data_IF_273666830910
#
_entry.id   IF_273666830910
#
_cell.length_a   1.000
_cell.length_b   1.000
_cell.length_c   1.000
_cell.angle_alpha   90.00
_cell.angle_beta   90.00
_cell.angle_gamma   90.00
#
_symmetry.space_group_name_H-M   'P 1'
#
loop_
_entity.id
_entity.type
_entity.pdbx_description
1 polymer ?
#
# COMPACT_ATOMS: atom_id res chain seq x y z
N UNK A 1 7.04 16.52 0.10
CA UNK A 1 7.12 15.37 0.05
C UNK A 1 7.97 14.40 -1.33
N UNK A 2 8.66 14.15 -1.01
CA UNK A 2 9.37 13.02 -2.54
C UNK A 2 8.36 11.95 -2.33
N UNK A 3 7.74 11.64 -3.75
CA UNK A 3 7.11 10.36 -4.11
C UNK A 3 7.62 9.66 -4.52
N UNK A 4 7.99 8.61 -4.23
CA UNK A 4 8.20 6.97 -5.00
C UNK A 4 8.03 6.13 -5.43
N UNK A 5 7.95 5.60 -6.87
CA UNK A 5 6.72 4.63 -7.49
C UNK A 5 7.80 3.88 -7.94
N UNK A 6 7.31 2.80 -6.87
CA UNK A 6 7.97 1.34 -7.49
C UNK A 6 7.01 0.26 -7.63
N UNK A 7 7.51 -0.70 -8.31
CA UNK A 7 6.57 -2.16 -8.54
C UNK A 7 6.95 -3.41 -8.59
N UNK A 8 6.09 -3.90 -8.05
CA UNK A 8 6.75 -5.62 -7.44
C UNK A 8 5.45 -6.36 -8.15
N UNK A 9 6.27 -7.48 -9.20
CA UNK A 9 5.29 -8.76 -9.42
C UNK A 9 5.82 -9.54 -8.73
N UNK A 10 4.70 -10.96 -9.23
CA UNK A 10 5.20 -12.15 -8.47
C UNK A 10 5.30 -12.40 -6.92
N UNK A 11 4.31 -11.61 -6.11
CA UNK A 11 3.91 -11.33 -4.86
C UNK A 11 2.56 -11.54 -4.53
N UNK A 12 2.12 -12.92 -4.04
CA UNK A 12 0.78 -13.18 -3.50
C UNK A 12 0.37 -12.98 -2.04
N UNK A 13 -0.05 -11.74 -2.29
CA UNK A 13 -0.84 -10.65 -1.30
C UNK A 13 -1.75 -10.92 -0.42
N UNK A 14 -2.70 -12.01 -1.13
CA UNK A 14 -3.89 -12.54 -0.37
C UNK A 14 -3.60 -13.38 0.29
N UNK A 15 -2.69 -13.87 0.64
CA UNK A 15 -2.22 -15.31 1.42
C UNK A 15 -1.63 -14.88 3.18
N UNK A 16 -1.53 -13.05 2.71
CA UNK A 16 -0.74 -12.62 3.86
C UNK A 16 -1.47 -12.15 4.75
N UNK A 17 -1.55 -11.81 5.86
CA UNK A 17 -2.10 -10.71 6.93
C UNK A 17 -1.63 -9.40 6.77
N UNK A 18 -2.73 -8.34 7.65
CA UNK A 18 -2.43 -7.23 7.50
C UNK A 18 -1.20 -6.89 7.93
N UNK A 19 -0.46 -7.54 9.24
CA UNK A 19 0.92 -7.39 9.83
C UNK A 19 1.84 -8.09 9.02
N UNK A 20 1.94 -8.88 7.81
CA UNK A 20 2.44 -9.45 6.94
C UNK A 20 2.66 -8.80 5.87
N UNK A 21 1.75 -7.77 5.40
CA UNK A 21 1.88 -6.70 4.46
C UNK A 21 3.04 -5.72 4.93
N UNK A 22 2.22 -4.95 6.07
CA UNK A 22 2.82 -4.02 6.65
C UNK A 22 4.54 -4.52 6.41
N UNK A 23 4.47 -5.48 7.07
CA UNK A 23 5.88 -5.85 7.39
C UNK A 23 7.17 -6.15 5.89
N UNK A 24 6.09 -6.34 5.09
CA UNK A 24 6.78 -6.82 3.56
C UNK A 24 7.31 -5.13 3.46
N UNK A 25 6.05 -3.91 3.20
CA UNK A 25 6.55 -2.74 2.65
C UNK A 25 7.57 -2.25 3.82
N UNK A 26 7.53 -2.13 5.31
CA UNK A 26 8.93 -1.34 5.70
C UNK A 26 9.70 -1.91 5.47
N UNK A 27 10.27 -3.80 5.09
CA UNK A 27 11.31 -4.34 4.71
C UNK A 27 11.73 -3.94 3.42
N UNK A 28 10.33 -3.40 2.70
CA UNK A 28 10.79 -2.94 0.94
C UNK A 28 11.65 -1.35 0.85
N UNK A 29 10.75 -0.59 1.59
CA UNK A 29 10.97 0.52 1.41
C UNK A 29 12.61 1.17 2.58
N UNK A 30 12.63 0.00 3.25
CA UNK A 30 13.80 0.56 4.31
C UNK A 30 13.23 1.47 5.43
N UNK A 31 11.93 1.89 5.66
CA UNK A 31 11.43 2.95 6.57
C UNK A 31 10.13 2.35 7.18
N UNK A 32 9.55 3.06 8.12
CA UNK A 32 8.79 2.49 9.37
C UNK A 32 7.24 3.61 8.08
N UNK A 33 6.27 2.21 8.23
CA UNK A 33 5.17 2.69 7.49
C UNK A 33 4.40 3.19 8.10
N UNK A 34 3.89 4.26 8.33
CA UNK A 34 2.68 4.54 9.18
C UNK A 34 1.28 4.53 9.05
N UNK A 35 0.49 4.81 7.78
CA UNK A 35 -0.61 4.30 7.60
C UNK A 35 -0.27 3.67 5.63
N UNK A 36 -1.55 3.07 5.15
CA UNK A 36 -1.92 2.50 4.17
C UNK A 36 -3.09 2.83 3.71
N UNK A 37 -2.81 3.18 2.35
CA UNK A 37 -4.49 3.56 1.57
C UNK A 37 -4.69 3.08 -0.08
N UNK A 38 -5.68 2.85 -0.01
CA UNK A 38 -5.89 2.75 -1.59
C UNK A 38 -7.52 3.32 -2.14
N UNK A 39 -7.84 3.92 -3.22
CA UNK A 39 -8.65 4.30 -3.76
C UNK A 39 -9.27 2.66 -4.54
N UNK A 40 -11.03 2.23 -3.88
CA UNK A 40 -11.55 1.35 -5.08
C UNK A 40 -11.08 1.29 -6.57
N UNK A 41 -11.30 0.37 -7.33
CA UNK A 41 -11.25 0.10 -8.63
C UNK A 41 -12.33 1.10 -9.38
N UNK A 42 -11.68 1.89 -10.35
CA UNK A 42 -12.36 2.87 -11.07
C UNK A 42 -12.76 4.21 -10.34
N UNK A 43 -12.49 4.26 -8.62
CA UNK A 43 -12.65 5.44 -8.06
C UNK A 43 -11.52 6.26 -8.19
N UNK A 44 -11.26 7.69 -8.27
CA UNK A 44 -10.10 8.33 -8.16
C UNK A 44 -9.52 8.73 -6.88
N UNK A 45 -8.40 9.15 -6.56
CA UNK A 45 -7.91 10.27 -5.11
C UNK A 45 -9.01 10.85 -5.00
N UNK A 46 -9.50 11.61 -5.77
CA UNK A 46 -10.93 12.53 -5.15
C UNK A 46 -11.53 12.13 -4.63
N UNK A 47 -12.44 10.95 -4.74
CA UNK A 47 -13.31 10.62 -4.33
C UNK A 47 -12.84 10.21 -3.01
N UNK A 48 -11.90 9.47 -3.04
CA UNK A 48 -11.76 8.91 -1.28
C UNK A 48 -10.57 8.13 -1.66
N UNK A 49 -10.27 8.22 -0.30
CA UNK A 49 -9.03 6.57 0.14
C UNK A 49 -9.63 6.06 1.70
N UNK A 50 -9.72 4.67 0.85
CA UNK A 50 -9.84 3.76 1.91
C UNK A 50 -8.81 3.44 3.03
N UNK A 51 -8.60 3.52 4.38
CA UNK A 51 -7.63 3.00 5.22
C UNK A 51 -7.59 1.64 5.13
N UNK A 52 -6.30 0.64 4.87
CA UNK A 52 -5.77 -0.54 5.38
C UNK A 52 -5.66 -0.57 7.10
N UNK A 53 -5.76 -0.37 8.43
CA UNK A 53 -5.40 -0.56 8.93
C UNK A 53 -5.98 -2.03 9.63
N UNK A 54 -6.41 -3.07 9.39
CA UNK A 54 -6.35 -4.52 10.07
C UNK A 54 -7.06 -5.10 9.04
N UNK A 55 -6.80 -6.85 9.59
CA UNK A 55 -7.40 -7.85 8.80
C UNK A 55 -8.74 -7.32 7.95
N UNK A 56 -9.64 -6.81 8.39
CA UNK A 56 -10.41 -6.75 7.54
C UNK A 56 -11.12 -5.69 6.72
N UNK A 57 -10.21 -4.47 6.86
CA UNK A 57 -10.06 -3.54 5.83
C UNK A 57 -9.20 -4.49 4.61
N UNK A 58 -7.88 -4.87 5.08
CA UNK A 58 -6.95 -5.57 3.89
C UNK A 58 -7.60 -6.68 3.24
N UNK A 59 -8.49 -7.43 3.87
CA UNK A 59 -9.41 -8.60 2.76
C UNK A 59 -10.39 -7.68 1.96
N UNK A 60 -11.01 -6.57 2.29
CA UNK A 60 -11.68 -5.67 1.41
C UNK A 60 -10.47 -5.26 0.26
N UNK A 61 -9.57 -4.96 0.39
CA UNK A 61 -8.00 -4.06 -0.03
C UNK A 61 -7.44 -5.27 -0.90
N UNK A 62 -7.87 -6.98 -0.40
CA UNK A 62 -7.54 -7.72 -1.30
C UNK A 62 -8.43 -8.28 -2.27
N UNK A 63 -9.65 -8.45 -2.01
CA UNK A 63 -11.01 -8.51 -2.70
C UNK A 63 -11.04 -7.32 -3.77
N UNK A 64 -10.68 -6.17 -3.20
CA UNK A 64 -10.89 -5.01 -4.57
C UNK A 64 -9.81 -5.36 -5.61
N UNK A 65 -8.31 -5.42 -4.59
CA UNK A 65 -7.22 -5.52 -5.66
C UNK A 65 -7.37 -6.87 -7.21
N UNK A 66 -7.82 -7.71 -6.43
CA UNK A 66 -7.54 -9.34 -6.90
C UNK A 66 -9.17 -9.34 -8.14
N UNK A 67 -10.40 -8.22 -7.40
CA UNK A 67 -11.33 -7.92 -8.72
C UNK A 67 -11.03 -7.43 -9.69
N UNK A 68 -10.14 -6.75 -9.92
CA UNK A 68 -9.34 -5.87 -11.45
C UNK A 68 -8.40 -6.68 -12.20
N UNK A 69 -7.80 -6.17 -12.74
CA UNK A 69 -6.73 -6.61 -13.55
C UNK A 69 -5.75 -7.12 -12.83
N UNK A 70 -5.62 -6.71 -11.71
CA UNK A 70 -4.57 -7.25 -10.73
C UNK A 70 -3.80 -5.84 -10.17
N UNK A 71 -4.25 -4.78 -10.42
CA UNK A 71 -3.59 -3.45 -10.61
C UNK A 71 -4.55 -2.62 -9.98
N UNK A 72 -3.86 -2.44 -8.46
CA UNK A 72 -4.23 -1.56 -7.36
C UNK A 72 -3.30 -0.39 -6.66
N UNK A 73 -3.58 0.92 -6.48
CA UNK A 73 -2.75 2.09 -6.42
C UNK A 73 -2.76 2.13 -4.70
N UNK A 74 -1.75 1.44 -4.11
CA UNK A 74 -1.30 1.66 -2.49
C UNK A 74 -0.76 3.05 -2.20
N UNK A 75 -0.98 3.79 -1.35
CA UNK A 75 -0.24 5.24 -1.03
C UNK A 75 -0.37 4.96 0.54
N UNK A 76 0.94 5.22 0.62
CA UNK A 76 1.75 5.00 2.14
C UNK A 76 2.38 6.30 2.96
N UNK A 77 2.16 6.09 3.95
CA UNK A 77 2.62 7.71 4.71
C UNK A 77 3.73 7.04 5.08
N UNK A 78 4.90 7.60 5.25
CA UNK A 78 6.46 7.12 5.97
C UNK A 78 7.02 7.89 6.28
N UNK A 79 7.55 7.52 7.32
CA UNK A 79 9.21 8.84 7.89
C UNK A 79 9.86 8.35 7.16
N UNK A 80 10.07 9.28 6.13
CA UNK A 80 11.26 9.00 5.01
C UNK A 80 12.44 9.64 6.02
N UNK A 81 13.48 9.33 5.56
CA UNK A 81 15.06 10.08 5.77
C UNK A 81 14.67 11.14 4.72
N UNK A 82 14.72 12.03 5.30
CA UNK A 82 15.67 13.43 4.44
C UNK A 82 17.40 13.02 3.79
N UNK A 83 17.08 12.80 2.42
CA UNK A 83 18.60 12.79 2.12
C UNK A 83 18.88 14.08 1.81
N UNK A 84 19.48 15.00 2.74
CA UNK A 84 20.19 15.87 2.37
C UNK A 84 20.68 15.83 1.42
N UNK A 85 21.08 16.18 0.22
CA UNK A 85 21.91 16.31 -1.00
C UNK A 85 22.24 17.61 -0.35
N UNK A 86 23.80 17.13 -0.34
CA UNK A 86 25.16 18.01 0.55
C UNK A 86 25.85 18.52 -1.10
#
# INVERSE_FOLDING_TARGET
MKSVKSFTTDVDFSSMTYYEFVNFFERFMHEECKKFYYCEPDNSLMEGLNPISDDVEYAAFIFDAYGTDGVISVYVDHIGVGVDVA
#
